data_IF_893767990039
#
_entry.id   IF_893767990039
#
_cell.length_a   1.000
_cell.length_b   1.000
_cell.length_c   1.000
_cell.angle_alpha   90.00
_cell.angle_beta   90.00
_cell.angle_gamma   90.00
#
_symmetry.space_group_name_H-M   'P 1'
#
loop_
_entity.id
_entity.type
_entity.pdbx_description
1 polymer ?
#
# COMPACT_ATOMS: atom_id res chain seq x y z
N UNK A 1 12.93 -13.62 -5.52
CA UNK A 1 13.65 -13.51 -3.68
C UNK A 1 13.17 -11.47 -3.40
N UNK A 2 13.82 -10.81 -4.18
CA UNK A 2 13.68 -9.30 -4.02
C UNK A 2 11.96 -9.34 -4.39
N UNK A 3 11.17 -9.37 -5.00
CA UNK A 3 10.11 -9.39 -4.78
C UNK A 3 8.97 -9.71 -3.57
N UNK A 4 9.24 -10.69 -3.72
CA UNK A 4 8.59 -11.09 -2.43
C UNK A 4 8.79 -10.34 -0.84
N UNK A 5 10.06 -10.14 -0.62
CA UNK A 5 10.84 -9.57 0.46
C UNK A 5 10.09 -8.15 0.45
N UNK A 6 9.87 -7.67 -0.78
CA UNK A 6 9.15 -5.47 -1.34
C UNK A 6 7.60 -6.43 -0.67
N UNK A 7 7.45 -7.53 -1.17
CA UNK A 7 5.98 -7.85 -0.97
C UNK A 7 4.77 -7.85 0.55
N UNK A 8 6.20 -8.72 1.16
CA UNK A 8 6.20 -8.70 3.00
C UNK A 8 6.06 -7.76 3.60
N UNK A 9 7.29 -6.78 2.95
CA UNK A 9 7.54 -5.29 3.65
C UNK A 9 6.37 -4.46 3.43
N UNK A 10 5.56 -4.10 2.19
CA UNK A 10 4.24 -3.63 2.45
C UNK A 10 3.34 -4.02 3.12
N UNK A 11 3.07 -4.92 2.96
CA UNK A 11 2.01 -5.91 3.62
C UNK A 11 2.22 -5.07 5.24
N UNK A 12 3.57 -5.54 5.84
CA UNK A 12 3.46 -5.02 7.10
C UNK A 12 3.72 -3.88 7.34
N UNK A 13 3.71 -2.70 6.56
CA UNK A 13 4.12 -1.29 6.76
C UNK A 13 2.57 -0.97 6.11
N UNK A 14 1.57 -1.89 5.45
CA UNK A 14 0.42 -1.46 5.40
C UNK A 14 -0.69 -1.65 6.47
N UNK A 15 -0.20 -2.75 7.24
CA UNK A 15 -0.95 -3.47 8.35
C UNK A 15 -1.02 -2.69 9.29
N UNK A 16 0.16 -1.40 9.77
CA UNK A 16 0.14 -0.64 10.76
C UNK A 16 -0.24 0.52 10.26
N UNK A 17 -0.34 0.69 8.95
CA UNK A 17 -0.37 2.17 8.43
C UNK A 17 -1.91 3.04 8.78
N UNK A 18 -3.07 2.05 9.26
CA UNK A 18 -4.19 2.78 9.37
C UNK A 18 -4.28 3.38 10.81
N UNK A 19 -3.68 2.22 11.64
CA UNK A 19 -3.18 2.89 13.29
C UNK A 19 -2.38 4.04 13.48
N UNK A 20 -1.52 3.83 12.76
CA UNK A 20 -0.36 5.01 12.56
C UNK A 20 -1.40 6.50 12.17
N UNK A 21 -2.05 6.44 10.73
CA UNK A 21 -3.28 7.43 10.72
C UNK A 21 -3.76 7.68 11.81
N UNK A 22 -4.42 7.30 12.63
CA UNK A 22 -5.28 7.91 14.01
C UNK A 22 -4.31 8.41 15.13
N UNK A 23 -3.25 7.72 15.21
CA UNK A 23 -2.81 8.97 16.19
C UNK A 23 -1.67 9.85 15.82
N UNK A 24 -1.51 10.06 14.30
CA UNK A 24 -1.24 10.96 13.72
C UNK A 24 -2.06 12.00 13.69
N UNK A 25 -3.11 12.25 13.89
CA UNK A 25 -4.70 12.91 13.91
C UNK A 25 -5.08 13.65 15.63
N UNK A 26 -4.22 12.36 16.43
CA UNK A 26 -4.61 13.09 18.21
C UNK A 26 -4.38 13.95 18.68
N UNK A 27 -3.56 15.28 17.71
CA UNK A 27 -3.34 16.84 18.13
C UNK A 27 -3.07 17.60 17.11
N UNK A 28 -3.46 17.24 15.60
CA UNK A 28 -3.66 17.40 14.22
C UNK A 28 -4.83 17.36 13.85
N UNK A 29 -5.10 18.60 13.08
CA UNK A 29 -6.51 18.47 12.21
C UNK A 29 -5.91 17.00 11.33
N UNK A 30 -6.94 16.42 9.97
CA UNK A 30 -6.38 15.53 9.35
C UNK A 30 -5.63 15.63 8.12
N UNK A 31 -5.50 16.86 8.34
CA UNK A 31 -5.36 17.22 6.85
C UNK A 31 -4.03 18.25 7.01
N UNK A 32 -3.79 18.91 7.84
CA UNK A 32 -2.70 18.79 9.00
C UNK A 32 -1.32 17.22 8.83
N UNK A 33 -2.16 16.62 9.32
CA UNK A 33 -1.15 15.31 9.46
C UNK A 33 -0.94 14.77 8.02
N UNK A 34 -1.94 14.73 7.41
CA UNK A 34 -1.26 14.15 5.86
C UNK A 34 -0.48 14.92 4.99
N UNK A 35 -0.64 16.47 5.18
CA UNK A 35 0.27 17.28 4.70
C UNK A 35 1.57 17.02 5.15
N UNK A 36 1.57 17.20 6.52
CA UNK A 36 3.02 17.03 7.17
C UNK A 36 3.69 15.87 6.87
N UNK A 37 2.88 14.45 7.05
CA UNK A 37 3.20 13.75 6.62
C UNK A 37 4.07 13.55 5.48
N UNK A 38 3.48 13.83 4.15
CA UNK A 38 3.83 13.78 2.69
C UNK A 38 4.63 15.08 2.71
N UNK A 39 4.69 16.35 3.02
CA UNK A 39 5.94 17.04 3.16
C UNK A 39 7.61 16.69 3.63
N UNK A 40 6.99 16.01 4.61
CA UNK A 40 8.47 15.12 5.46
C UNK A 40 8.75 14.13 4.29
N UNK A 41 7.87 13.01 4.02
CA UNK A 41 8.35 12.26 2.85
C UNK A 41 8.58 12.91 1.78
N UNK A 42 8.62 13.29 1.27
CA UNK A 42 8.83 14.49 0.09
C UNK A 42 10.18 14.92 0.17
N UNK A 43 10.44 15.71 1.33
CA UNK A 43 11.97 16.62 1.78
C UNK A 43 12.90 15.40 1.95
N UNK A 44 12.66 14.39 2.75
CA UNK A 44 13.32 13.08 2.44
C UNK A 44 13.80 12.34 1.56
N UNK A 45 12.68 12.57 0.72
CA UNK A 45 12.96 11.94 -0.27
C UNK A 45 14.30 13.31 -1.84
N UNK A 46 13.99 14.11 -1.36
CA UNK A 46 14.82 15.19 -1.97
C UNK A 46 16.21 15.25 -1.48
N UNK A 47 16.04 15.37 0.07
CA UNK A 47 17.89 14.84 0.02
C UNK A 47 18.22 14.19 -0.30
N UNK A 48 17.59 12.70 -0.23
CA UNK A 48 18.49 11.32 -0.83
C UNK A 48 18.60 11.72 -2.36
N UNK A 49 18.10 12.19 -3.22
CA UNK A 49 18.52 12.57 -4.29
C UNK A 49 19.83 13.24 -5.04
N UNK A 50 19.61 14.65 -3.40
CA UNK A 50 20.44 15.59 -3.55
C UNK A 50 22.29 14.98 -3.50
N UNK A 51 21.59 14.05 -2.39
CA UNK A 51 23.18 13.07 -2.16
C UNK A 51 23.58 12.31 -2.83
N UNK A 52 22.60 11.39 -3.76
CA UNK A 52 23.04 10.50 -4.49
C UNK A 52 23.38 11.34 -6.07
N UNK A 53 23.11 12.82 -6.30
CA UNK A 53 23.86 13.36 -7.45
C UNK A 53 22.88 12.95 -8.61
N UNK A 54 21.56 12.59 -7.81
CA UNK A 54 20.41 12.12 -9.49
C UNK A 54 20.09 13.80 -9.97
N UNK A 55 19.83 14.04 -11.35
CA UNK A 55 19.25 14.74 -11.91
C UNK A 55 18.07 14.95 -11.70
N UNK A 56 17.19 15.81 -11.19
CA UNK A 56 15.40 16.24 -10.90
C UNK A 56 15.22 16.42 -12.62
N UNK A 57 15.78 16.82 -14.05
CA UNK A 57 15.48 16.99 -15.23
C UNK A 57 14.60 15.87 -15.89
N UNK A 58 15.11 14.59 -15.35
CA UNK A 58 14.86 13.42 -15.72
C UNK A 58 12.79 13.27 -15.42
N UNK A 59 12.35 13.90 -14.51
CA UNK A 59 10.95 14.32 -13.92
C UNK A 59 10.16 14.82 -15.11
N UNK A 60 10.55 15.64 -15.68
CA UNK A 60 9.50 16.13 -16.54
C UNK A 60 9.20 15.32 -17.98
N UNK A 61 10.12 14.29 -18.12
CA UNK A 61 9.59 13.49 -19.30
C UNK A 61 9.06 11.97 -19.06
N UNK A 62 8.99 12.02 -17.31
CA UNK A 62 7.50 11.16 -17.34
C UNK A 62 6.44 11.99 -16.27
N UNK A 63 6.04 12.81 -16.90
CA UNK A 63 4.86 13.90 -15.98
C UNK A 63 4.11 13.33 -15.36
N UNK A 64 3.30 12.17 -16.97
CA UNK A 64 2.22 11.63 -16.85
C UNK A 64 1.70 10.23 -16.27
N UNK A 65 3.25 9.83 -15.75
CA UNK A 65 3.59 8.53 -14.91
C UNK A 65 3.38 9.26 -13.28
N UNK A 66 3.97 10.35 -13.45
CA UNK A 66 3.52 10.69 -11.63
C UNK A 66 2.38 11.55 -11.02
N UNK A 67 1.92 12.27 -11.79
CA UNK A 67 0.50 12.97 -12.07
C UNK A 67 -0.37 11.48 -11.96
N UNK A 68 -0.41 10.33 -12.95
CA UNK A 68 -1.06 9.31 -12.42
C UNK A 68 -1.32 8.48 -10.88
N UNK A 69 0.51 8.65 -10.60
CA UNK A 69 0.76 8.08 -9.03
C UNK A 69 0.15 9.16 -7.98
N UNK A 70 0.52 10.51 -8.54
CA UNK A 70 -0.33 11.52 -7.66
C UNK A 70 -1.60 11.10 -6.96
N UNK A 71 -2.32 10.83 -7.97
CA UNK A 71 -3.57 10.59 -7.33
C UNK A 71 -4.29 9.47 -6.56
N UNK A 72 -3.26 8.80 -6.01
CA UNK A 72 -2.96 7.53 -4.89
C UNK A 72 -2.54 8.08 -3.56
N UNK A 73 -1.78 9.75 -3.80
CA UNK A 73 -2.01 10.48 -2.80
C UNK A 73 -2.38 11.50 -2.93
N UNK A 74 -2.99 12.36 -3.24
CA UNK A 74 -4.04 13.27 -3.38
C UNK A 74 -4.56 13.28 -4.66
N UNK A 75 -6.09 13.14 -4.63
CA UNK A 75 -7.02 13.17 -3.30
C UNK A 75 -7.50 12.28 -2.34
N UNK A 76 -6.29 11.24 -2.49
CA UNK A 76 -6.69 10.28 -2.21
C UNK A 76 -6.42 10.06 -0.61
N UNK A 77 -5.44 10.22 -0.04
CA UNK A 77 -4.77 10.09 1.46
C UNK A 77 -5.58 11.30 2.42
N UNK A 78 -5.75 12.00 1.68
CA UNK A 78 -6.76 13.59 2.70
C UNK A 78 -8.29 12.57 2.86
N UNK A 79 -8.71 11.79 1.95
CA UNK A 79 -9.82 11.27 2.36
C UNK A 79 -9.62 10.02 2.98
N UNK A 80 -8.65 9.27 2.98
CA UNK A 80 -8.63 8.39 3.95
C UNK A 80 -8.38 8.58 4.92
N UNK A 81 -8.03 9.79 5.73
CA UNK A 81 -7.41 10.79 6.72
C UNK A 81 -8.63 11.10 7.42
N UNK A 82 -10.01 11.29 7.04
CA UNK A 82 -10.65 11.97 6.81
C UNK A 82 -12.22 11.07 7.32
N UNK A 83 -11.80 9.63 6.51
CA UNK A 83 -12.57 8.23 6.72
C UNK A 83 -12.57 7.83 8.29
N UNK A 84 -10.98 7.75 8.17
CA UNK A 84 -10.72 7.38 9.33
C UNK A 84 -11.03 7.69 10.96
N UNK A 85 -11.11 9.05 10.80
CA UNK A 85 -11.75 9.54 12.23
C UNK A 85 -13.17 9.17 12.56
N UNK A 86 -13.66 7.97 11.87
CA UNK A 86 -15.33 7.74 11.92
C UNK A 86 -15.38 6.20 12.40
N UNK A 87 -14.35 5.56 11.87
CA UNK A 87 -14.05 4.24 12.01
C UNK A 87 -12.93 3.46 12.42
N UNK A 88 -12.87 2.52 13.19
CA UNK A 88 -11.32 1.84 13.95
C UNK A 88 -10.62 1.45 12.90
N UNK A 89 -9.45 1.81 12.91
CA UNK A 89 -8.56 1.08 12.62
C UNK A 89 -8.40 0.04 11.79
N UNK A 90 -8.41 -0.79 12.16
CA UNK A 90 -9.01 -2.23 11.78
C UNK A 90 -9.92 -2.44 10.81
N UNK A 91 -11.21 -1.71 10.68
CA UNK A 91 -12.21 -1.42 9.97
C UNK A 91 -11.82 -1.07 8.80
N UNK A 92 -11.05 0.18 8.89
CA UNK A 92 -10.18 0.85 7.31
C UNK A 92 -9.80 -0.19 6.72
N UNK A 93 -8.63 -1.17 6.85
CA UNK A 93 -7.82 -2.23 6.91
C UNK A 93 -8.68 -3.51 5.77
N UNK A 94 -10.04 -3.54 6.68
CA UNK A 94 -10.89 -4.40 6.17
C UNK A 94 -11.53 -3.90 4.81
N UNK A 95 -12.11 -2.32 4.80
CA UNK A 95 -12.98 -1.98 3.79
C UNK A 95 -11.41 -1.92 2.60
N UNK A 96 -10.31 -1.40 2.78
CA UNK A 96 -9.55 -1.73 1.86
C UNK A 96 -9.12 -2.90 1.04
N UNK A 97 -9.26 -4.14 1.73
CA UNK A 97 -9.21 -5.36 1.38
C UNK A 97 -10.15 -5.63 0.21
N UNK A 98 -11.17 -4.77 0.05
CA UNK A 98 -11.95 -4.58 -1.60
C UNK A 98 -11.07 -4.61 -2.56
N UNK A 99 -9.86 -3.44 -2.62
CA UNK A 99 -9.38 -2.98 -3.23
C UNK A 99 -8.93 -4.18 -4.56
N UNK A 100 -8.66 -5.59 -4.75
CA UNK A 100 -8.81 -6.18 -5.81
C UNK A 100 -10.02 -6.03 -6.70
N UNK A 101 -11.23 -5.84 -6.08
CA UNK A 101 -12.52 -5.91 -7.15
C UNK A 101 -12.31 -4.58 -7.98
N UNK A 102 -12.33 -3.57 -6.77
CA UNK A 102 -11.93 -1.78 -7.51
C UNK A 102 -10.56 -1.87 -8.53
N UNK A 103 -9.92 -2.62 -8.74
CA UNK A 103 -8.55 -2.83 -9.61
C UNK A 103 -9.25 -3.87 -10.56
N UNK A 104 -9.99 -4.69 -10.91
CA UNK A 104 -10.57 -5.33 -11.47
C UNK A 104 -11.79 -4.88 -12.16
N UNK A 105 -12.27 -3.60 -11.56
CA UNK A 105 -13.26 -2.61 -12.01
C UNK A 105 -11.87 -1.62 -13.52
N UNK A 106 -11.52 -0.99 -12.67
CA UNK A 106 -10.62 -0.67 -13.45
C UNK A 106 -9.68 -0.53 -14.81
N UNK A 107 -9.35 -1.73 -14.35
CA UNK A 107 -8.53 -2.71 -15.39
C UNK A 107 -9.58 -2.92 -16.46
N UNK A 108 -10.87 -3.40 -16.22
CA UNK A 108 -12.05 -3.43 -17.00
C UNK A 108 -11.84 -2.24 -17.97
N UNK A 109 -12.12 -0.99 -17.28
CA UNK A 109 -12.70 0.44 -17.49
C UNK A 109 -10.86 1.03 -18.52
N UNK A 110 -10.06 1.14 -18.11
CA UNK A 110 -8.62 1.32 -18.76
C UNK A 110 -8.04 0.61 -19.42
N UNK A 111 -7.67 -0.57 -19.12
CA UNK A 111 -6.72 -1.49 -19.96
C UNK A 111 -8.35 -2.50 -21.18
N UNK A 112 -9.35 -2.36 -20.79
CA UNK A 112 -10.34 -3.18 -21.83
C UNK A 112 -9.94 -4.55 -21.42
N UNK A 113 -9.88 -5.12 -20.21
CA UNK A 113 -9.41 -6.29 -19.86
C UNK A 113 -10.45 -6.99 -18.97
N UNK A 114 -10.91 -8.24 -19.35
CA UNK A 114 -12.34 -8.35 -18.35
C UNK A 114 -11.88 -9.18 -17.30
N UNK A 115 -10.99 -8.96 -16.11
CA UNK A 115 -10.65 -9.66 -14.92
C UNK A 115 -11.55 -10.81 -14.67
N UNK A 116 -13.02 -10.51 -14.53
CA UNK A 116 -13.99 -11.06 -14.47
C UNK A 116 -15.06 -12.38 -15.05
N UNK A 117 -14.83 -13.53 -14.27
CA UNK A 117 -15.07 -15.10 -14.16
C UNK A 117 -16.16 -15.29 -13.41
N UNK A 118 -17.07 -16.33 -13.47
CA UNK A 118 -18.29 -16.62 -12.12
C UNK A 118 -17.57 -16.57 -10.99
N UNK A 119 -16.60 -17.37 -10.82
CA UNK A 119 -15.95 -17.49 -9.47
C UNK A 119 -15.70 -16.00 -8.95
N UNK A 120 -15.04 -15.44 -9.82
CA UNK A 120 -14.43 -14.22 -9.25
C UNK A 120 -15.95 -13.20 -8.77
N UNK A 121 -17.10 -13.18 -9.57
CA UNK A 121 -18.24 -12.54 -9.02
C UNK A 121 -18.77 -13.14 -8.10
N UNK A 122 -18.96 -14.23 -7.53
CA UNK A 122 -19.68 -15.02 -6.50
C UNK A 122 -18.51 -14.87 -5.39
N UNK A 123 -17.08 -14.58 -5.62
CA UNK A 123 -16.50 -14.10 -4.63
C UNK A 123 -16.54 -12.81 -4.02
N UNK A 124 -16.89 -11.84 -5.08
CA UNK A 124 -17.27 -10.44 -5.11
C UNK A 124 -18.60 -10.45 -4.12
N UNK A 125 -19.63 -11.20 -4.40
CA UNK A 125 -21.22 -11.08 -3.46
C UNK A 125 -20.86 -11.57 -2.22
N UNK A 126 -20.02 -12.68 -2.32
CA UNK A 126 -20.21 -12.96 -0.52
C UNK A 126 -19.03 -11.77 0.14
N UNK A 127 -18.13 -10.92 -0.22
CA UNK A 127 -17.42 -10.19 0.21
C UNK A 127 -18.27 -8.84 0.73
N UNK A 128 -19.08 -8.71 -0.58
CA UNK A 128 -20.26 -7.58 -0.38
C UNK A 128 -21.00 -7.97 0.59
N UNK A 129 -21.91 -9.07 0.54
CA UNK A 129 -22.28 -9.63 2.18
C UNK A 129 -21.70 -9.44 3.64
N UNK A 130 -20.12 -9.69 3.27
CA UNK A 130 -19.56 -9.14 4.64
C UNK A 130 -19.53 -8.28 4.95
N UNK A 131 -19.23 -7.19 4.13
CA UNK A 131 -19.43 -6.17 4.05
C UNK A 131 -20.71 -5.82 4.65
N UNK A 132 -21.73 -5.83 4.14
CA UNK A 132 -23.24 -5.70 4.95
C UNK A 132 -23.29 -5.99 5.66
N UNK A 133 -23.09 -7.15 5.89
CA UNK A 133 -22.61 -7.62 8.07
C UNK A 133 -22.23 -6.49 8.21
N UNK A 134 -20.86 -6.00 8.50
CA UNK A 134 -20.18 -4.95 9.23
C UNK A 134 -21.16 -4.23 9.03
N UNK A 135 -21.56 -3.51 8.12
CA UNK A 135 -22.38 -2.33 8.02
C UNK A 135 -23.61 -2.59 8.73
N UNK A 136 -24.09 -3.25 8.48
CA UNK A 136 -26.14 -3.73 9.49
C UNK A 136 -25.70 -3.54 10.87
N UNK A 137 -24.15 -3.64 11.54
CA UNK A 137 -24.03 -4.00 13.32
C UNK A 137 -23.74 -2.45 13.13
N UNK A 138 -23.10 -1.64 12.78
CA UNK A 138 -22.12 -0.31 12.80
C UNK A 138 -23.46 1.09 12.70
N UNK A 139 -24.62 0.54 11.51
CA UNK A 139 -25.92 1.15 11.36
C UNK A 139 -26.75 1.54 12.21
N UNK A 140 -26.59 0.63 13.70
CA UNK A 140 -26.99 1.28 14.81
C UNK A 140 -26.48 1.77 15.73
N UNK A 141 -25.23 1.83 15.45
CA UNK A 141 -24.41 3.00 16.61
C UNK A 141 -24.23 4.25 16.67
N UNK A 142 -24.01 4.25 14.49
CA UNK A 142 -23.91 5.85 14.79
C UNK A 142 -23.60 6.42 12.92
N UNK A 143 -24.37 7.38 12.40
CA UNK A 143 -24.60 7.70 10.95
C UNK A 143 -23.16 8.39 10.27
N UNK A 144 -22.50 8.65 11.45
CA UNK A 144 -20.99 9.15 11.27
C UNK A 144 -20.05 7.89 10.95
N UNK A 145 -20.23 6.70 10.86
CA UNK A 145 -19.47 5.46 10.73
C UNK A 145 -19.46 4.75 9.31
N UNK A 146 -20.86 5.65 9.00
CA UNK A 146 -21.06 5.55 7.19
C UNK A 146 -20.30 6.48 6.18
N UNK A 147 -20.10 7.69 6.80
CA UNK A 147 -19.40 8.42 6.05
C UNK A 147 -18.03 7.64 5.74
N UNK A 148 -17.15 7.59 7.14
CA UNK A 148 -16.13 6.63 6.97
C UNK A 148 -16.05 5.62 6.14
N UNK A 149 -16.92 4.43 6.17
CA UNK A 149 -17.18 3.30 5.38
C UNK A 149 -16.99 3.87 3.59
N UNK A 150 -17.96 4.71 3.77
CA UNK A 150 -18.07 5.52 1.92
C UNK A 150 -16.82 6.51 1.41
N UNK A 151 -15.99 6.90 2.24
CA UNK A 151 -14.61 7.36 2.15
C UNK A 151 -13.62 6.53 2.36
N UNK A 152 -13.38 5.56 2.91
CA UNK A 152 -13.17 4.22 2.04
C UNK A 152 -12.77 3.75 1.08
N UNK A 153 -14.07 3.57 0.64
CA UNK A 153 -14.50 2.30 -0.34
C UNK A 153 -14.28 3.11 -1.38
N UNK A 154 -14.46 5.29 -1.58
CA UNK A 154 -14.06 6.00 -2.66
C UNK A 154 -12.61 5.93 -2.38
N UNK A 155 -11.52 5.98 -1.67
CA UNK A 155 -10.45 6.05 -1.77
C UNK A 155 -10.02 4.44 -2.31
N UNK A 156 -10.39 2.93 -2.10
CA UNK A 156 -10.08 1.93 -2.71
C UNK A 156 -10.26 1.99 -4.25
N UNK A 157 -11.56 3.06 -4.91
CA UNK A 157 -11.64 3.48 -5.77
C UNK A 157 -10.43 4.08 -6.88
N UNK A 158 -10.16 5.55 -5.86
CA UNK A 158 -9.11 6.00 -6.36
C UNK A 158 -7.31 5.89 -6.47
N UNK A 159 -7.52 4.55 -5.26
CA UNK A 159 -6.10 3.94 -5.40
C UNK A 159 -5.98 3.31 -6.32
N UNK A 160 -7.01 2.54 -6.82
CA UNK A 160 -7.19 1.36 -8.31
C UNK A 160 -7.02 1.87 -9.39
N UNK A 161 -7.58 3.05 -9.65
CA UNK A 161 -7.61 4.21 -11.04
C UNK A 161 -6.24 4.60 -10.99
N UNK A 162 -5.51 5.07 -9.77
CA UNK A 162 -4.02 5.35 -10.01
C UNK A 162 -3.29 3.92 -10.77
N UNK A 163 -3.10 3.13 -9.88
CA UNK A 163 -2.23 2.13 -9.65
C UNK A 163 -2.47 1.28 -11.20
N UNK A 164 -3.98 1.31 -11.66
CA UNK A 164 -3.96 0.86 -13.06
C UNK A 164 -3.70 1.57 -14.10
N UNK A 165 -3.74 3.17 -14.02
CA UNK A 165 -3.61 3.84 -14.83
C UNK A 165 -1.34 4.05 -15.01
N UNK A 166 -0.88 4.20 -13.63
CA UNK A 166 0.32 4.47 -14.08
C UNK A 166 0.77 3.13 -14.60
N UNK A 167 0.13 1.72 -14.56
CA UNK A 167 0.73 0.69 -15.30
C UNK A 167 0.08 0.75 -16.24
N UNK A 168 -1.07 1.49 -16.92
CA UNK A 168 -1.33 1.38 -18.90
C UNK A 168 -0.18 2.54 -19.19
N UNK A 169 0.16 3.43 -18.52
CA UNK A 169 1.08 4.84 -18.76
C UNK A 169 2.81 3.76 -18.98
N UNK A 170 2.90 3.21 -18.05
CA UNK A 170 4.58 2.48 -18.11
C UNK A 170 4.63 1.45 -18.97
N UNK A 171 3.54 0.99 -19.34
CA UNK A 171 3.31 -0.19 -20.68
C UNK A 171 3.84 0.77 -21.66
N UNK A 172 3.51 1.68 -22.10
CA UNK A 172 3.92 2.31 -23.49
C UNK A 172 5.08 3.55 -23.50
N UNK A 173 6.13 3.45 -22.29
CA UNK A 173 6.90 4.26 -21.89
C UNK A 173 8.17 3.23 -22.07
N UNK A 174 9.01 4.03 -22.89
CA UNK A 174 10.36 3.60 -23.50
C UNK A 174 11.33 3.60 -22.31
N UNK A 175 11.26 5.05 -21.23
CA UNK A 175 11.80 4.71 -20.41
C UNK A 175 11.14 4.31 -19.01
N UNK A 176 11.48 3.30 -18.06
CA UNK A 176 10.70 3.22 -16.92
C UNK A 176 11.42 3.93 -15.92
N UNK A 177 10.70 4.61 -14.93
CA UNK A 177 11.23 5.71 -13.87
C UNK A 177 11.86 4.67 -12.78
N UNK A 178 12.66 4.61 -12.02
CA UNK A 178 12.75 3.77 -10.85
C UNK A 178 11.97 3.75 -10.40
N UNK A 179 11.80 2.89 -9.21
CA UNK A 179 10.76 3.02 -8.37
C UNK A 179 10.61 4.15 -6.98
N UNK A 180 12.30 4.74 -6.89
CA UNK A 180 12.36 5.52 -6.46
C UNK A 180 11.55 7.25 -7.10
N UNK A 181 12.28 6.94 -8.16
CA UNK A 181 11.87 8.56 -8.88
C UNK A 181 10.06 8.42 -8.81
N UNK A 182 9.67 7.23 -8.85
CA UNK A 182 8.24 7.42 -9.13
C UNK A 182 7.69 8.06 -8.02
N UNK A 183 7.86 6.98 -6.90
CA UNK A 183 7.48 7.46 -5.33
C UNK A 183 7.82 9.36 -5.61
N UNK A 184 9.17 9.76 -5.43
CA UNK A 184 9.04 11.07 -5.46
C UNK A 184 8.34 11.78 -6.47
N UNK A 185 7.91 11.57 -7.60
CA UNK A 185 7.47 11.98 -8.87
C UNK A 185 5.83 12.25 -8.24
N UNK A 186 5.53 11.41 -7.86
CA UNK A 186 3.88 10.93 -7.39
C UNK A 186 3.77 12.27 -6.00
N UNK A 187 4.99 12.47 -5.09
CA UNK A 187 4.78 13.40 -4.27
C UNK A 187 5.03 14.75 -4.57
N UNK A 188 5.68 15.01 -5.37
CA UNK A 188 5.95 16.02 -6.39
C UNK A 188 4.83 16.57 -6.88
N UNK A 189 3.65 15.91 -7.54
CA UNK A 189 2.76 16.43 -8.45
C UNK A 189 1.49 16.23 -6.76
N UNK A 190 2.01 15.50 -5.83
CA UNK A 190 0.37 15.46 -4.95
C UNK A 190 0.87 17.13 -4.24
N UNK A 191 1.80 17.22 -3.62
CA UNK A 191 1.71 18.36 -2.27
C UNK A 191 1.40 19.33 -2.51
N UNK A 192 1.26 20.13 -3.89
CA UNK A 192 0.72 21.09 -4.11
C UNK A 192 -0.54 21.39 -3.56
N UNK A 193 -1.99 19.98 -4.14
CA UNK A 193 -2.97 20.09 -3.57
C UNK A 193 -3.37 19.71 -2.48
N UNK A 194 -2.18 19.29 -1.41
CA UNK A 194 -2.14 18.77 0.08
C UNK A 194 -2.05 20.09 0.86
N UNK A 195 -1.23 20.82 -0.02
CA UNK A 195 -1.17 22.26 0.63
C UNK A 195 -1.93 23.28 0.65
N UNK A 196 -2.60 23.11 -0.45
CA UNK A 196 -3.58 24.01 -0.73
C UNK A 196 -4.99 23.59 0.10
N UNK A 197 -5.29 22.23 0.14
CA UNK A 197 -6.54 21.98 1.00
C UNK A 197 -5.89 21.93 2.20
N UNK A 198 -4.96 21.96 2.67
CA UNK A 198 -4.51 22.27 4.59
C UNK A 198 -4.75 24.20 4.35
N UNK A 199 -4.05 24.60 3.57
CA UNK A 199 -4.43 26.08 3.49
C UNK A 199 -6.02 26.93 3.85
N UNK A 200 -6.37 25.71 2.84
CA UNK A 200 -8.18 26.50 2.87
C UNK A 200 -8.70 25.79 3.57
N UNK A 201 -8.84 24.88 4.55
CA UNK A 201 -9.84 23.61 5.56
C UNK A 201 -8.91 24.10 6.84
N UNK A 202 -7.96 24.19 7.12
CA UNK A 202 -7.41 24.72 8.11
C UNK A 202 -6.13 25.97 8.75
N UNK A 203 -4.99 25.83 7.59
CA UNK A 203 -4.85 27.18 7.89
C UNK A 203 -3.58 27.37 9.10
N UNK A 204 -3.59 26.44 9.96
CA UNK A 204 -3.18 26.94 11.26
C UNK A 204 -1.86 25.72 11.74
N UNK A 205 -1.02 26.03 12.06
CA UNK A 205 -0.27 25.36 12.70
C UNK A 205 -0.36 24.96 14.67
N UNK A 206 -0.59 23.65 14.63
CA UNK A 206 -1.32 24.00 15.93
C UNK A 206 0.14 24.23 17.25
N UNK A 207 -0.51 24.64 18.15
CA UNK A 207 0.53 25.42 19.22
C UNK A 207 1.32 24.30 19.80
N UNK A 208 0.37 22.61 20.03
CA UNK A 208 1.50 21.88 20.47
C UNK A 208 1.31 20.55 19.93
N UNK A 209 1.96 19.50 19.26
CA UNK A 209 2.06 18.66 18.72
C UNK A 209 2.74 17.43 19.72
N UNK A 210 1.76 16.63 20.07
CA UNK A 210 1.98 15.46 21.14
C UNK A 210 2.75 14.61 20.90
N UNK A 211 3.84 14.08 21.67
CA UNK A 211 5.09 13.15 20.96
C UNK A 211 4.09 11.34 20.48
N UNK A 212 3.27 11.55 20.64
CA UNK A 212 2.68 10.48 19.90
C UNK A 212 2.07 10.82 18.04
N UNK A 213 1.76 12.33 18.14
CA UNK A 213 1.64 12.51 16.83
C UNK A 213 2.48 12.55 15.89
N UNK A 214 3.26 12.96 16.62
CA UNK A 214 5.15 13.59 15.89
C UNK A 214 5.50 12.47 15.34
N UNK A 215 5.58 11.24 16.50
CA UNK A 215 6.22 9.96 16.55
C UNK A 215 5.98 8.82 14.87
N UNK A 216 3.91 9.44 15.12
CA UNK A 216 3.32 8.84 13.97
C UNK A 216 3.51 9.45 13.04
N UNK A 217 3.87 10.72 12.78
CA UNK A 217 3.51 11.05 11.36
C UNK A 217 5.73 11.12 10.97
N UNK A 218 6.26 11.03 11.58
CA UNK A 218 7.80 10.61 11.24
C UNK A 218 8.03 9.33 11.19
N UNK A 219 7.23 8.18 11.63
CA UNK A 219 7.08 6.84 11.09
C UNK A 219 6.50 6.56 9.82
N UNK A 220 5.08 7.46 9.79
CA UNK A 220 4.64 7.26 8.63
C UNK A 220 4.88 7.69 7.38
N UNK A 221 5.79 8.80 7.29
CA UNK A 221 6.72 9.78 6.45
C UNK A 221 8.06 8.58 6.01
N UNK A 222 8.59 8.47 6.33
CA UNK A 222 9.76 7.32 6.23
C UNK A 222 9.00 5.79 6.04
N UNK A 223 8.49 5.29 6.58
CA UNK A 223 8.30 3.90 6.52
C UNK A 223 7.08 4.10 5.73
N UNK A 224 5.76 4.52 5.90
CA UNK A 224 4.55 4.01 5.30
C UNK A 224 4.76 4.84 3.79
N UNK A 225 5.37 6.26 3.85
CA UNK A 225 4.94 7.22 2.76
C UNK A 225 6.48 6.54 1.54
N UNK A 226 7.53 7.12 1.89
CA UNK A 226 8.35 6.86 1.34
C UNK A 226 8.93 5.45 0.68
N UNK A 227 9.27 4.63 2.19
CA UNK A 227 9.64 3.64 1.76
C UNK A 227 8.76 2.35 1.06
N UNK A 228 7.63 2.52 1.92
CA UNK A 228 6.25 1.48 1.54
C UNK A 228 6.51 2.04 -0.30
N UNK A 229 5.62 3.06 -0.50
CA UNK A 229 6.03 4.20 -1.88
C UNK A 229 6.68 2.99 -3.04
N UNK A 230 7.62 3.54 -2.60
CA UNK A 230 8.90 2.65 -3.40
C UNK A 230 9.03 1.39 -3.86
N UNK A 231 8.64 0.40 -2.64
CA UNK A 231 8.26 -0.99 -2.16
C UNK A 231 7.22 -1.36 -3.35
N UNK A 232 5.91 -0.36 -3.43
CA UNK A 232 5.17 -0.56 -3.81
C UNK A 232 4.91 -0.11 -5.42
N UNK A 233 5.63 0.76 -5.86
CA UNK A 233 6.03 0.49 -7.48
C UNK A 233 7.03 0.14 -7.78
N UNK A 234 8.29 -0.74 -7.03
CA UNK A 234 9.03 -2.08 -7.20
C UNK A 234 8.43 -2.89 -7.51
N UNK A 235 7.27 -3.35 -7.20
CA UNK A 235 6.05 -4.30 -7.14
C UNK A 235 5.40 -4.30 -8.48
N UNK A 236 4.81 -2.80 -8.49
CA UNK A 236 3.47 -2.59 -9.63
C UNK A 236 4.62 -2.78 -10.95
N UNK A 237 5.56 -2.26 -10.94
CA UNK A 237 6.18 -2.55 -12.38
C UNK A 237 6.48 -3.93 -12.48
N UNK A 238 6.46 -5.07 -11.60
CA UNK A 238 7.02 -6.46 -11.91
C UNK A 238 5.74 -7.28 -12.34
N UNK A 239 4.50 -6.80 -11.52
CA UNK A 239 3.08 -7.83 -11.05
C UNK A 239 2.28 -6.65 -11.72
N UNK A 240 1.32 -7.73 -12.00
CA UNK A 240 -0.21 -7.03 -12.74
C UNK A 240 -0.44 -5.99 -11.55
N UNK A 241 -1.52 -5.37 -11.92
CA UNK A 241 -1.95 -4.44 -10.92
C UNK A 241 -2.98 -5.40 -9.84
N UNK A 242 -3.37 -6.27 -10.32
CA UNK A 242 -4.57 -6.83 -10.00
C UNK A 242 -3.71 -8.28 -8.91
N UNK A 243 -2.33 -8.11 -9.05
CA UNK A 243 -1.60 -9.21 -7.90
C UNK A 243 -0.95 -8.45 -7.15
N UNK A 244 -0.73 -7.03 -7.29
CA UNK A 244 -0.32 -6.17 -6.27
C UNK A 244 -1.28 -5.71 -5.54
N UNK A 245 -2.81 -5.52 -5.67
CA UNK A 245 -3.92 -5.41 -4.98
C UNK A 245 -4.32 -6.47 -3.84
N UNK A 246 -3.46 -7.74 -4.16
CA UNK A 246 -3.57 -8.95 -3.15
C UNK A 246 -2.80 -7.86 -2.51
N UNK A 247 -1.85 -7.57 -2.27
CA UNK A 247 -1.15 -6.89 -0.42
C UNK A 247 -2.32 -6.77 0.37
N UNK A 248 -3.57 -6.06 -0.11
CA UNK A 248 -5.04 -5.22 0.71
C UNK A 248 -5.60 -6.56 1.30
N UNK A 249 -5.10 -7.77 1.01
CA UNK A 249 -5.97 -8.95 1.84
C UNK A 249 -5.18 -9.56 2.99
N UNK A 250 -3.87 -9.37 2.91
CA UNK A 250 -3.26 -9.78 3.75
C UNK A 250 -3.53 -8.87 5.48
N UNK A 251 -3.74 -7.98 4.73
CA UNK A 251 -3.22 -6.30 5.85
C UNK A 251 -4.17 -6.21 7.02
N UNK A 252 -5.96 -6.83 6.63
CA UNK A 252 -6.85 -6.73 7.81
C UNK A 252 -6.06 -7.46 8.79
N UNK A 253 -6.03 -8.46 8.92
CA UNK A 253 -5.41 -9.89 9.80
C UNK A 253 -4.78 -9.39 10.49
N UNK A 254 -3.43 -8.55 10.28
CA UNK A 254 -2.99 -8.04 10.95
C UNK A 254 -2.85 -6.22 11.68
N UNK A 255 -4.14 -6.16 10.76
CA UNK A 255 -4.31 -4.42 11.26
C UNK A 255 -5.17 -4.95 12.34
N UNK A 256 -6.00 -5.68 12.13
CA UNK A 256 -7.21 -5.59 13.29
C UNK A 256 -6.24 -6.29 14.84
N UNK A 257 -5.50 -7.14 15.01
CA UNK A 257 -4.91 -7.88 15.76
C UNK A 257 -3.55 -6.57 16.22
N UNK A 258 -3.23 -5.68 15.61
CA UNK A 258 -2.38 -4.62 15.85
C UNK A 258 -3.15 -3.44 16.81
N UNK A 259 -4.49 -3.36 15.90
CA UNK A 259 -5.57 -2.40 16.75
C UNK A 259 -5.83 -2.79 18.27
N UNK A 260 -6.42 -3.99 18.18
CA UNK A 260 -6.53 -4.64 19.58
C UNK A 260 -5.39 -4.68 20.39
N UNK A 261 -4.61 -4.82 20.35
CA UNK A 261 -3.07 -5.06 21.12
C UNK A 261 -2.52 -3.46 21.46
N UNK A 262 -2.61 -2.58 20.37
CA UNK A 262 -2.11 -1.25 20.78
C UNK A 262 -2.82 -0.24 20.91
N UNK A 263 -4.07 -0.69 20.45
CA UNK A 263 -4.95 0.77 20.71
C UNK A 263 -6.26 -0.01 21.44
N UNK A 264 -6.22 -1.19 22.45
CA UNK A 264 -7.10 -1.54 22.69
C UNK A 264 -8.62 -1.46 21.88
N UNK A 265 -8.88 -1.46 20.69
CA UNK A 265 -9.49 -1.41 19.79
C UNK A 265 -10.75 -2.71 20.00
N UNK A 266 -12.12 -2.38 20.37
CA UNK A 266 -12.70 -3.35 20.21
C UNK A 266 -13.88 -3.68 19.35
N UNK A 267 -13.72 -4.87 18.77
CA UNK A 267 -14.53 -5.35 17.49
C UNK A 267 -15.70 -6.38 18.13
N UNK A 268 -17.11 -6.01 18.21
CA UNK A 268 -17.97 -6.81 18.13
C UNK A 268 -17.87 -8.70 17.21
N UNK A 269 -18.45 -9.84 18.21
CA UNK A 269 -18.06 -10.78 17.68
C UNK A 269 -19.17 -10.88 16.17
N UNK A 270 -20.07 -9.89 16.11
CA UNK A 270 -20.34 -10.26 14.91
C UNK A 270 -19.78 -9.03 13.70
N UNK A 271 -19.11 -8.26 14.18
CA UNK A 271 -18.31 -7.97 12.87
C UNK A 271 -17.21 -8.32 12.52
N UNK A 272 -16.41 -9.56 13.52
CA UNK A 272 -15.29 -10.67 13.03
C UNK A 272 -16.18 -11.58 12.44
N UNK A 273 -17.42 -12.37 12.38
CA UNK A 273 -18.37 -13.26 10.95
C UNK A 273 -18.47 -11.77 10.09
N UNK A 274 -18.81 -10.67 9.67
CA UNK A 274 -18.38 -9.86 8.39
C UNK A 274 -17.00 -9.91 7.99
N UNK A 275 -15.91 -9.85 8.65
CA UNK A 275 -14.58 -9.73 8.36
C UNK A 275 -14.74 -11.64 7.60
N UNK A 276 -14.55 -12.38 8.37
CA UNK A 276 -14.44 -14.01 8.06
C UNK A 276 -14.82 -13.79 6.67
N UNK A 277 -16.04 -13.48 6.20
CA UNK A 277 -16.90 -13.37 5.16
C UNK A 277 -16.35 -12.63 4.16
N UNK A 278 -15.70 -11.53 4.25
CA UNK A 278 -14.98 -10.83 3.45
C UNK A 278 -13.64 -11.26 3.06
N UNK A 279 -12.66 -11.42 4.24
CA UNK A 279 -11.93 -12.54 3.73
C UNK A 279 -11.78 -13.72 2.77
N UNK A 280 -13.04 -14.74 3.18
CA UNK A 280 -13.02 -15.59 2.00
C UNK A 280 -13.69 -15.50 1.61
N UNK A 281 -14.49 -14.36 0.83
CA UNK A 281 -14.33 -13.75 -0.54
C UNK A 281 -13.30 -13.47 -1.39
N UNK A 282 -12.84 -12.92 -0.54
CA UNK A 282 -11.36 -12.63 -1.36
C UNK A 282 -10.20 -13.29 -1.21
N UNK A 283 -10.24 -14.63 -0.57
CA UNK A 283 -9.59 -16.08 -1.09
C UNK A 283 -10.05 -17.07 -1.99
N UNK A 284 -11.11 -16.76 -2.16
CA UNK A 284 -12.07 -17.11 -3.61
C UNK A 284 -11.93 -16.60 -4.91
N UNK A 285 -11.54 -15.34 -4.64
CA UNK A 285 -11.43 -14.18 -5.62
C UNK A 285 -10.33 -14.54 -6.58
N UNK A 286 -9.12 -14.59 -6.04
CA UNK A 286 -7.36 -15.17 -6.07
C UNK A 286 -7.03 -16.46 -5.62
N UNK A 287 -7.41 -17.41 -5.94
CA UNK A 287 -7.11 -18.74 -5.31
C UNK A 287 -5.80 -18.91 -5.68
N UNK A 288 -4.90 -18.43 -7.12
CA UNK A 288 -3.92 -17.98 -7.66
C UNK A 288 -3.20 -17.61 -6.94
N UNK A 289 -2.92 -16.51 -5.93
CA UNK A 289 -2.47 -15.77 -5.37
C UNK A 289 -2.00 -16.59 -3.91
N UNK A 290 -3.01 -16.95 -3.49
CA UNK A 290 -2.93 -17.75 -2.06
C UNK A 290 -2.05 -18.64 -2.48
N UNK A 291 -1.68 -19.84 -3.45
CA UNK A 291 -1.10 -20.62 -4.06
C UNK A 291 0.63 -20.44 -4.10
N UNK A 292 0.42 -19.29 -5.08
CA UNK A 292 1.86 -18.38 -5.29
C UNK A 292 2.39 -17.95 -3.90
N UNK A 293 1.54 -17.44 -3.23
CA UNK A 293 2.01 -17.00 -1.79
C UNK A 293 2.63 -17.79 -0.99
N UNK A 294 1.48 -19.40 -0.71
CA UNK A 294 1.81 -20.48 -0.11
C UNK A 294 3.38 -21.10 -0.84
N UNK A 295 3.45 -21.60 -1.85
CA UNK A 295 4.47 -21.92 -2.82
C UNK A 295 6.11 -21.16 -2.86
N UNK A 296 5.80 -20.01 -2.17
CA UNK A 296 6.66 -18.89 -2.01
C UNK A 296 7.45 -19.03 -0.79
N UNK A 297 6.00 -18.82 0.36
CA UNK A 297 6.87 -18.97 1.41
C UNK A 297 7.81 -20.40 1.97
N UNK A 298 6.68 -21.53 1.58
CA UNK A 298 7.09 -23.31 1.24
C UNK A 298 8.58 -23.06 0.67
N UNK A 299 9.26 -22.48 -0.39
CA UNK A 299 10.56 -22.52 -1.11
C UNK A 299 11.32 -21.85 -0.21
N UNK A 300 11.07 -20.77 0.47
CA UNK A 300 11.66 -20.36 1.35
C UNK A 300 11.66 -20.50 2.52
N UNK A 301 11.45 -21.66 3.19
CA UNK A 301 11.38 -22.18 4.67
C UNK A 301 11.98 -23.09 3.94
N UNK A 302 12.11 -23.93 2.90
CA UNK A 302 12.86 -24.93 2.28
C UNK A 302 13.78 -25.01 2.20
N UNK A 303 14.23 -23.25 1.34
CA UNK A 303 15.79 -23.24 0.89
C UNK A 303 16.46 -22.36 2.50
N UNK A 304 15.33 -22.20 3.20
CA UNK A 304 16.69 -21.97 4.67
C UNK A 304 16.84 -22.99 5.67
N UNK A 305 16.08 -24.36 5.22
CA UNK A 305 16.43 -25.33 5.86
C UNK A 305 17.52 -26.60 4.97
N UNK A 306 17.80 -25.75 3.24
CA UNK A 306 18.84 -26.15 2.85
C UNK A 306 20.22 -25.49 2.90
N UNK A 307 20.12 -24.49 3.90
CA UNK A 307 21.57 -24.08 4.19
C UNK A 307 22.45 -25.08 4.74
N UNK A 308 23.14 -25.92 4.08
CA UNK A 308 24.39 -26.90 4.33
C UNK A 308 25.58 -26.47 5.71
N UNK A 309 25.17 -27.15 6.93
CA UNK A 309 26.17 -26.95 8.06
C UNK A 309 27.51 -27.20 7.69
N UNK A 310 28.01 -26.95 6.20
CA UNK A 310 29.04 -27.28 5.41
C UNK A 310 30.08 -25.92 5.50
N UNK A 311 30.85 -25.38 6.18
CA UNK A 311 31.77 -24.44 6.16
C UNK A 311 32.81 -24.63 4.82
N UNK A 312 32.21 -24.76 3.90
CA UNK A 312 33.62 -24.65 2.75
C UNK A 312 33.18 -22.93 2.49
N UNK A 313 34.52 -22.31 2.74
CA UNK A 313 35.50 -20.90 2.64
C UNK A 313 35.08 -20.85 0.93
N UNK A 314 34.15 -19.61 1.16
CA UNK A 314 33.98 -18.82 -0.21
C UNK A 314 35.00 -18.43 -1.04
N UNK A 315 36.79 -18.73 -0.75
CA UNK A 315 37.74 -19.02 -1.47
C UNK A 315 37.47 -20.10 -2.74
N UNK A 316 37.17 -20.96 -2.32
CA UNK A 316 37.00 -22.73 -3.10
C UNK A 316 36.38 -22.18 -4.37
N UNK A 317 35.00 -21.71 -4.19
CA UNK A 317 34.03 -21.09 -4.99
C UNK A 317 34.68 -19.99 -6.18
N UNK A 318 35.85 -19.16 -5.87
CA UNK A 318 36.84 -18.34 -6.66
C UNK A 318 37.34 -18.84 -7.37
N UNK A 319 38.38 -19.83 -6.34
CA UNK A 319 39.06 -20.27 -7.35
C UNK A 319 39.31 -21.51 -8.64
N UNK A 320 37.69 -21.80 -8.42
CA UNK A 320 36.80 -23.14 -9.29
C UNK A 320 36.43 -21.80 -10.53
N UNK A 321 35.92 -20.59 -10.32
CA UNK A 321 35.44 -19.82 -11.38
C UNK A 321 36.50 -18.69 -11.86
N UNK A 322 37.93 -18.58 -11.65
CA UNK A 322 39.23 -18.94 -12.13
C UNK A 322 39.90 -19.70 -13.00
N UNK A 323 39.57 -21.02 -12.58
CA UNK A 323 39.86 -21.86 -13.68
C UNK A 323 39.10 -22.04 -14.77
N UNK A 324 37.79 -21.78 -14.69
CA UNK A 324 36.97 -21.89 -15.96
C UNK A 324 37.21 -20.49 -17.03
N UNK A 325 37.68 -19.56 -16.31
CA UNK A 325 37.87 -18.64 -17.32
C UNK A 325 38.98 -18.41 -18.20
N UNK A 326 40.48 -19.23 -17.00
CA UNK A 326 41.68 -19.57 -18.15
C UNK A 326 41.20 -20.68 -19.08
N UNK A 327 40.60 -21.52 -19.13
CA UNK A 327 40.05 -22.54 -19.82
C UNK A 327 39.48 -21.90 -21.58
N UNK A 328 38.83 -20.87 -21.18
CA UNK A 328 37.96 -20.23 -22.73
C UNK A 328 38.93 -19.29 -23.01
N UNK A 329 40.09 -19.24 -22.80
CA UNK A 329 41.16 -18.06 -23.62
C UNK A 329 42.33 -18.80 -23.98
N UNK A 330 42.49 -20.47 -23.74
CA UNK A 330 43.60 -21.18 -24.77
C UNK A 330 42.39 -22.23 -25.62
#
# INVERSE_FOLDING_TARGET
MAVFFAYISVVLIWATTPLAIQWSSDSLSFIAAVCARMSLAFALAILIHAFLRQSLAAYWQQRNIYFAASLGIFPNMPLVYWAAQFIPSGLVAVIFALSPFATGVMTLLLLKQNPFGVKRVLALLMAIGGLLVIFYQQLHFDMASIYGVVGILLSCFLFSFSSVWVKKLSATSVQQASPFQQATGALLFALPGLVLSWWLMDGHLPEQVSLKSASAIVYLAIVGSLLGAVMFFFILQRLSANAVSLITLMTPVLAILIGKHLAAEQLPTSTLVGVALVLTGLLLYSPWAVRSWCDGVISALLASLRRPADGQSGAQILLENAREDTARYK
#
